data_IF_522461857909
#
_entry.id   IF_522461857909
#
_cell.length_a   1.000
_cell.length_b   1.000
_cell.length_c   1.000
_cell.angle_alpha   90.00
_cell.angle_beta   90.00
_cell.angle_gamma   90.00
#
_symmetry.space_group_name_H-M   'P 1'
#
loop_
_entity.id
_entity.type
_entity.pdbx_description
1 polymer ?
#
# COMPACT_ATOMS: atom_id res chain seq x y z
N UNK A 1 -14.29 -18.85 -10.57
CA UNK A 1 -14.94 -17.84 -10.40
C UNK A 1 -14.39 -16.44 -11.21
N UNK A 2 -14.86 -15.48 -11.41
CA UNK A 2 -14.71 -14.55 -11.84
C UNK A 2 -12.93 -13.55 -11.43
N UNK A 3 -12.30 -13.52 -12.32
CA UNK A 3 -11.16 -13.01 -11.49
C UNK A 3 -11.21 -11.49 -11.36
N UNK A 4 -11.54 -10.92 -10.64
CA UNK A 4 -11.59 -9.93 -9.80
C UNK A 4 -10.83 -9.00 -10.50
N UNK A 5 -10.73 -8.16 -11.15
CA UNK A 5 -10.04 -6.82 -12.19
C UNK A 5 -9.79 -6.05 -10.84
N UNK A 6 -8.56 -5.70 -10.28
CA UNK A 6 -8.48 -4.98 -9.53
C UNK A 6 -8.96 -3.00 -9.79
N UNK A 7 -8.54 -3.25 -11.23
CA UNK A 7 -9.38 -2.02 -11.65
C UNK A 7 -10.83 -1.76 -11.71
N UNK A 8 -11.60 -2.19 -11.58
CA UNK A 8 -12.52 -2.65 -11.30
C UNK A 8 -13.24 -2.12 -10.06
N UNK A 9 -12.51 -2.15 -9.00
CA UNK A 9 -12.73 -2.05 -7.31
C UNK A 9 -12.22 -0.35 -7.41
N UNK A 10 -11.21 -0.46 -7.88
CA UNK A 10 -10.50 0.87 -8.02
C UNK A 10 -11.37 2.10 -8.47
N UNK A 11 -12.51 1.63 -9.15
CA UNK A 11 -13.10 2.42 -10.04
C UNK A 11 -14.31 2.30 -8.92
N UNK A 12 -14.48 1.56 -8.48
CA UNK A 12 -15.74 1.59 -7.10
C UNK A 12 -15.33 2.42 -6.10
N UNK A 13 -14.01 2.40 -5.11
CA UNK A 13 -13.28 3.24 -4.63
C UNK A 13 -13.45 5.01 -5.16
N UNK A 14 -13.11 5.19 -6.10
CA UNK A 14 -12.91 6.48 -6.89
C UNK A 14 -14.15 6.88 -6.88
N UNK A 15 -15.47 6.31 -7.34
CA UNK A 15 -16.78 6.49 -7.42
C UNK A 15 -16.95 6.94 -5.80
N UNK A 16 -17.06 6.16 -4.87
CA UNK A 16 -17.52 6.64 -3.25
C UNK A 16 -16.62 7.20 -2.97
N UNK A 17 -15.07 7.84 -3.15
CA UNK A 17 -14.77 9.04 -2.67
C UNK A 17 -14.72 10.58 -3.01
N UNK A 18 -15.96 10.27 -5.05
CA UNK A 18 -15.92 11.53 -5.59
C UNK A 18 -17.53 11.72 -4.76
N UNK A 19 -18.53 10.75 -4.61
CA UNK A 19 -19.64 10.87 -3.90
C UNK A 19 -19.66 11.75 -2.69
N UNK A 20 -18.38 11.59 -1.39
CA UNK A 20 -17.82 12.43 -0.15
C UNK A 20 -17.53 13.83 -1.08
N UNK A 21 -16.50 13.55 -1.68
CA UNK A 21 -16.16 14.75 -2.11
C UNK A 21 -16.89 16.28 -2.73
N UNK A 22 -18.19 15.46 -3.19
CA UNK A 22 -19.10 16.20 -4.01
C UNK A 22 -19.89 16.91 -2.67
N UNK A 23 -20.14 16.40 -1.94
CA UNK A 23 -20.96 16.79 -0.02
C UNK A 23 -19.91 17.80 0.64
N UNK A 24 -18.97 18.43 0.06
CA UNK A 24 -17.84 19.23 0.80
C UNK A 24 -18.06 20.34 0.57
N UNK A 25 -18.30 21.52 1.19
CA UNK A 25 -18.02 23.15 0.71
C UNK A 25 -16.76 23.72 0.29
N UNK A 26 -15.90 23.10 -0.03
CA UNK A 26 -14.83 23.42 -0.52
C UNK A 26 -13.49 21.99 -1.17
N UNK A 27 -12.81 22.19 -2.05
CA UNK A 27 -12.38 20.71 -2.53
C UNK A 27 -11.04 20.57 -2.14
N UNK A 28 -10.70 19.31 -1.83
CA UNK A 28 -8.93 19.19 -1.28
C UNK A 28 -8.33 19.37 -2.15
N UNK A 29 -6.79 19.81 -2.23
CA UNK A 29 -6.07 20.45 -3.46
C UNK A 29 -4.96 19.17 -2.69
N UNK A 30 -4.34 18.69 -3.87
CA UNK A 30 -3.38 17.38 -3.88
C UNK A 30 -2.02 18.21 -4.15
N UNK A 31 -0.55 18.38 -3.86
CA UNK A 31 0.49 18.36 -4.94
C UNK A 31 0.61 17.04 -4.64
N UNK A 32 1.15 17.20 -6.39
CA UNK A 32 1.96 15.70 -6.83
C UNK A 32 3.36 16.21 -6.85
N UNK A 33 4.47 15.92 -6.27
CA UNK A 33 6.15 16.66 -6.81
C UNK A 33 6.23 15.26 -7.50
N UNK A 34 7.07 15.47 -8.57
CA UNK A 34 7.70 14.64 -9.21
C UNK A 34 9.43 15.00 -9.57
N UNK A 35 10.27 14.51 -9.31
CA UNK A 35 11.45 15.03 -9.67
C UNK A 35 12.67 14.11 -10.83
N UNK A 36 11.69 12.82 -11.12
CA UNK A 36 12.30 12.15 -12.54
C UNK A 36 11.94 12.91 -13.58
N UNK A 37 12.49 12.38 -14.78
CA UNK A 37 12.74 12.97 -15.94
C UNK A 37 11.76 11.59 -16.89
N UNK A 38 12.31 10.48 -16.60
CA UNK A 38 11.73 9.37 -16.96
C UNK A 38 10.26 9.45 -17.80
N UNK A 39 10.26 9.09 -18.89
CA UNK A 39 8.79 8.91 -19.52
C UNK A 39 7.71 7.96 -19.04
N UNK A 40 7.93 7.07 -18.13
CA UNK A 40 7.44 5.96 -17.59
C UNK A 40 6.76 6.24 -15.84
N UNK A 41 7.63 7.36 -15.73
CA UNK A 41 7.08 7.81 -13.85
C UNK A 41 6.62 9.02 -14.36
N UNK A 42 6.94 10.16 -15.73
CA UNK A 42 5.68 10.92 -15.64
C UNK A 42 4.63 10.24 -16.31
N UNK A 43 4.44 9.34 -17.40
CA UNK A 43 2.77 8.68 -17.45
C UNK A 43 2.16 8.04 -16.31
N UNK A 44 3.04 7.65 -15.11
CA UNK A 44 2.34 7.48 -13.78
C UNK A 44 1.70 8.43 -13.60
N UNK A 45 2.46 9.38 -13.25
CA UNK A 45 2.15 10.93 -12.39
C UNK A 45 1.14 11.26 -13.06
N UNK A 46 0.97 11.44 -14.52
CA UNK A 46 -0.16 11.86 -15.10
C UNK A 46 -1.38 11.08 -14.96
N UNK A 47 -1.04 9.66 -14.91
CA UNK A 47 -2.48 8.98 -14.61
C UNK A 47 -2.65 8.93 -13.09
N UNK A 48 -1.97 9.28 -12.35
CA UNK A 48 -2.42 9.51 -10.80
C UNK A 48 -3.24 11.16 -10.71
N UNK A 49 -2.46 11.84 -11.28
CA UNK A 49 -3.04 13.21 -10.87
C UNK A 49 -4.78 12.82 -12.06
N UNK A 50 -5.22 12.33 -12.92
CA UNK A 50 -6.22 12.07 -13.61
C UNK A 50 -7.33 11.25 -12.76
N UNK A 51 -6.62 10.12 -11.93
CA UNK A 51 -7.44 9.83 -11.23
C UNK A 51 -7.99 10.24 -10.29
N UNK A 52 -7.25 11.89 -9.30
CA UNK A 52 -7.46 12.14 -8.39
C UNK A 52 -8.35 13.36 -8.84
N UNK A 53 -8.53 14.17 -10.14
CA UNK A 53 -9.38 14.70 -10.74
C UNK A 53 -11.12 14.13 -10.89
N UNK A 54 -10.43 12.79 -11.06
CA UNK A 54 -12.08 11.91 -11.30
C UNK A 54 -12.87 12.28 -9.91
N UNK A 55 -12.15 12.28 -9.08
CA UNK A 55 -12.84 12.37 -7.61
C UNK A 55 -13.20 14.09 -7.23
N UNK A 56 -13.12 14.32 -8.03
CA UNK A 56 -13.43 15.94 -7.92
C UNK A 56 -12.31 16.60 -6.92
N UNK A 57 -11.51 15.95 -6.29
CA UNK A 57 -10.21 16.89 -5.91
C UNK A 57 -9.39 17.48 -7.14
N UNK A 58 -9.27 19.10 -6.13
CA UNK A 58 -7.87 19.33 -7.23
C UNK A 58 -6.41 18.59 -6.89
N UNK A 59 -5.83 18.22 -8.05
CA UNK A 59 -4.42 18.22 -7.88
C UNK A 59 -3.75 18.62 -8.68
N UNK A 60 -2.65 19.34 -7.98
CA UNK A 60 -1.52 20.08 -8.72
C UNK A 60 0.04 19.07 -9.00
N UNK A 61 0.32 18.64 -10.46
CA UNK A 61 1.52 17.97 -10.46
C UNK A 61 2.62 18.98 -10.73
N UNK A 62 3.73 19.07 -10.19
CA UNK A 62 4.92 20.11 -10.17
C UNK A 62 5.71 19.27 -10.31
N UNK A 63 6.77 19.31 -11.59
CA UNK A 63 8.14 19.18 -11.80
C UNK A 63 8.81 19.80 -10.76
N UNK A 64 10.07 19.51 -10.08
CA UNK A 64 10.87 19.65 -9.53
C UNK A 64 12.26 19.07 -9.72
N UNK A 65 13.19 20.04 -9.53
CA UNK A 65 14.71 19.73 -9.84
C UNK A 65 15.15 18.58 -8.08
N UNK A 66 15.57 17.80 -7.97
CA UNK A 66 15.87 16.95 -6.75
C UNK A 66 16.15 17.31 -5.81
N UNK A 67 17.08 18.29 -6.12
CA UNK A 67 17.82 19.39 -4.92
C UNK A 67 17.35 20.25 -4.35
N UNK A 68 16.01 20.52 -5.01
CA UNK A 68 15.22 21.56 -4.63
C UNK A 68 14.45 20.61 -3.90
N UNK A 69 13.87 19.42 -3.81
CA UNK A 69 12.77 18.77 -3.42
C UNK A 69 12.13 18.93 -1.64
N UNK A 70 13.49 19.34 -1.09
CA UNK A 70 12.99 19.37 0.46
C UNK A 70 12.79 21.25 0.32
N UNK A 71 13.10 21.80 -0.39
CA UNK A 71 12.50 23.68 -0.20
C UNK A 71 11.05 23.08 -1.05
N UNK A 72 11.04 22.39 -1.86
CA UNK A 72 9.26 22.49 -2.51
C UNK A 72 8.16 21.64 -0.97
N UNK A 73 8.71 20.57 -0.57
CA UNK A 73 8.28 20.15 0.67
C UNK A 73 7.85 20.75 2.02
N UNK A 74 8.60 21.78 1.70
CA UNK A 74 8.53 22.56 3.17
C UNK A 74 7.51 23.44 2.91
N UNK A 75 7.95 24.49 1.69
CA UNK A 75 6.56 25.31 1.39
C UNK A 75 5.54 24.81 1.02
N UNK A 76 5.31 23.48 0.62
CA UNK A 76 4.23 22.92 0.71
C UNK A 76 3.48 22.44 2.05
N UNK A 77 4.37 22.38 2.78
CA UNK A 77 3.24 22.11 4.36
C UNK A 77 3.37 23.02 5.00
N UNK A 78 3.82 24.51 4.46
CA UNK A 78 3.24 25.56 5.31
C UNK A 78 2.11 26.21 4.31
N UNK A 79 2.08 25.64 3.20
CA UNK A 79 0.78 26.16 2.48
C UNK A 79 -1.09 25.46 2.84
N UNK A 80 -1.42 26.70 3.43
CA UNK A 80 -2.96 26.15 4.02
C UNK A 80 -3.85 25.80 3.15
N UNK A 81 -3.71 26.18 1.58
CA UNK A 81 -4.30 26.24 0.57
C UNK A 81 -4.07 24.24 -0.35
N UNK A 82 -2.93 23.72 0.46
CA UNK A 82 -2.95 22.44 -0.04
C UNK A 82 -2.81 21.25 0.93
N UNK A 83 -3.91 20.61 0.45
CA UNK A 83 -4.21 19.53 2.00
C UNK A 83 -3.52 18.15 1.98
N UNK A 84 -3.15 17.90 0.59
CA UNK A 84 -1.86 16.50 0.93
C UNK A 84 -0.57 16.41 -0.25
N UNK A 85 0.23 16.27 0.41
CA UNK A 85 1.56 16.10 -0.85
C UNK A 85 2.13 14.65 -1.03
N UNK A 86 1.50 14.44 -2.82
CA UNK A 86 2.48 12.64 -2.77
C UNK A 86 3.27 13.58 -3.68
N UNK A 87 4.50 12.22 -3.29
CA UNK A 87 6.02 12.46 -3.97
C UNK A 87 6.38 11.31 -4.51
N UNK A 88 6.95 11.06 -5.82
CA UNK A 88 7.04 10.35 -6.64
C UNK A 88 8.18 9.57 -6.61
N UNK A 89 8.30 8.60 -5.54
CA UNK A 89 9.64 7.77 -5.27
C UNK A 89 10.17 6.90 -6.37
N UNK A 90 11.15 6.46 -6.20
CA UNK A 90 12.22 6.66 -5.98
C UNK A 90 13.05 8.15 -6.67
N UNK A 91 13.26 8.78 -5.57
CA UNK A 91 14.11 10.08 -6.29
C UNK A 91 16.15 9.72 -5.94
N UNK A 92 15.95 9.68 -4.98
CA UNK A 92 17.81 8.95 -5.05
C UNK A 92 18.30 7.46 -4.58
N UNK A 93 17.02 6.61 -4.73
CA UNK A 93 17.29 5.29 -4.29
C UNK A 93 17.94 4.97 -2.95
N UNK A 94 18.21 5.44 -2.53
CA UNK A 94 18.58 5.33 -0.96
C UNK A 94 18.05 5.80 0.49
N UNK A 95 18.84 5.84 1.61
CA UNK A 95 18.52 6.78 3.01
C UNK A 95 17.81 8.18 2.49
N UNK A 96 18.20 9.15 1.69
CA UNK A 96 17.97 10.46 1.71
C UNK A 96 16.23 10.13 1.20
N UNK A 97 15.83 9.00 0.32
CA UNK A 97 14.74 8.97 0.14
C UNK A 97 13.42 9.19 1.66
N UNK A 98 14.27 8.24 2.70
CA UNK A 98 13.28 8.09 3.94
C UNK A 98 13.55 9.28 4.60
N UNK A 99 14.38 10.27 4.28
CA UNK A 99 14.61 11.52 4.67
C UNK A 99 13.77 12.46 4.41
N UNK A 100 13.21 12.68 2.95
CA UNK A 100 12.37 13.49 2.25
C UNK A 100 11.21 12.97 2.83
N UNK A 101 10.91 11.76 2.81
CA UNK A 101 9.24 11.26 2.93
C UNK A 101 9.17 11.56 4.45
N UNK A 102 10.14 12.15 5.46
CA UNK A 102 10.09 12.10 6.60
C UNK A 102 9.90 13.35 6.88
N UNK A 103 10.27 14.73 5.78
CA UNK A 103 9.79 15.95 6.26
C UNK A 103 8.30 16.30 5.39
N UNK A 104 7.55 15.45 5.20
CA UNK A 104 5.89 15.88 4.71
C UNK A 104 5.42 15.92 6.32
N UNK A 105 4.56 16.51 6.32
CA UNK A 105 3.81 16.83 7.34
C UNK A 105 2.51 15.40 7.56
N UNK A 106 2.63 14.95 8.72
CA UNK A 106 2.14 13.68 8.73
C UNK A 106 0.26 14.05 8.42
N UNK A 107 0.00 15.58 8.71
CA UNK A 107 -1.36 16.06 8.10
C UNK A 107 -1.46 16.24 6.68
N UNK A 108 -0.45 16.14 5.89
CA UNK A 108 -0.45 16.32 4.34
C UNK A 108 0.05 15.05 3.74
N UNK A 109 0.81 13.64 4.44
CA UNK A 109 0.99 12.60 4.31
C UNK A 109 -0.19 11.82 3.57
N UNK A 110 -0.26 12.18 2.36
CA UNK A 110 -1.32 11.21 1.75
C UNK A 110 -0.89 9.51 1.22
N UNK A 111 0.50 9.48 1.44
CA UNK A 111 0.61 7.93 1.40
C UNK A 111 1.33 7.25 2.48
N UNK A 112 0.60 8.10 3.91
CA UNK A 112 0.50 7.27 5.18
C UNK A 112 2.54 6.80 5.06
N UNK A 113 3.33 7.23 4.23
CA UNK A 113 4.49 6.90 4.20
C UNK A 113 5.77 7.62 5.42
N UNK A 114 5.28 8.77 6.49
CA UNK A 114 6.22 9.20 7.16
C UNK A 114 6.21 8.37 8.28
N UNK A 115 7.20 8.40 9.12
CA UNK A 115 7.23 7.58 10.85
C UNK A 115 6.57 8.15 11.42
N UNK A 116 5.61 8.88 11.23
CA UNK A 116 4.61 9.28 12.63
C UNK A 116 3.49 8.52 12.15
N UNK A 117 2.77 8.10 10.83
CA UNK A 117 2.04 7.13 10.58
C UNK A 117 2.54 5.44 11.12
N UNK A 118 4.06 5.63 10.75
CA UNK A 118 4.42 4.14 10.46
C UNK A 118 5.08 3.32 11.94
N UNK A 119 4.63 4.54 13.02
CA UNK A 119 4.85 4.56 14.20
C UNK A 119 3.45 3.84 14.82
N UNK A 120 1.92 5.10 14.45
CA UNK A 120 1.03 4.67 14.73
C UNK A 120 0.64 3.19 14.07
N UNK A 121 0.65 2.58 13.21
CA UNK A 121 0.22 1.45 12.43
C UNK A 121 0.94 0.89 13.60
N UNK A 122 2.84 0.69 14.11
CA UNK A 122 3.14 -0.26 14.61
C UNK A 122 2.81 -0.73 15.93
N UNK A 123 2.28 0.51 16.40
CA UNK A 123 1.92 0.38 17.92
C UNK A 123 -0.10 0.05 18.00
N UNK A 124 -0.34 -0.36 16.84
CA UNK A 124 -1.75 -0.53 16.09
C UNK A 124 -2.85 0.14 16.47
N UNK A 125 -2.57 1.80 16.70
CA UNK A 125 -3.29 2.36 16.90
C UNK A 125 -4.06 3.19 16.00
N UNK A 126 -5.45 2.75 16.06
CA UNK A 126 -5.88 2.90 14.88
C UNK A 126 -6.87 4.38 14.59
N UNK A 127 -6.24 4.98 15.64
CA UNK A 127 -7.21 6.24 15.88
C UNK A 127 -6.31 6.98 16.24
N UNK A 128 -5.92 8.66 16.11
CA UNK A 128 -5.45 9.52 16.74
C UNK A 128 -6.66 10.79 16.91
N UNK A 129 -5.89 11.32 17.97
CA UNK A 129 -6.52 12.85 18.23
C UNK A 129 -5.49 13.53 17.70
N UNK A 130 -6.33 14.90 17.04
CA UNK A 130 -6.01 15.92 16.83
C UNK A 130 -6.99 17.24 16.77
N UNK A 131 -6.36 18.51 17.03
CA UNK A 131 -6.73 19.35 17.60
C UNK A 131 -8.49 18.92 18.24
N UNK A 132 -8.20 18.23 19.49
CA UNK A 132 -9.52 17.89 20.39
C UNK A 132 -10.44 17.22 18.95
N UNK A 133 -10.36 16.23 18.25
CA UNK A 133 -11.11 15.82 17.38
C UNK A 133 -10.37 14.48 17.12
N UNK A 134 -10.95 13.45 17.34
CA UNK A 134 -10.79 11.64 17.47
C UNK A 134 -11.04 11.57 15.88
N UNK A 135 -9.81 11.23 14.74
CA UNK A 135 -9.72 10.83 13.58
C UNK A 135 -9.12 9.64 13.36
N UNK A 136 -9.61 8.68 12.53
CA UNK A 136 -9.12 7.49 12.27
C UNK A 136 -7.81 7.45 11.22
N UNK A 137 -6.26 6.77 11.74
CA UNK A 137 -5.69 6.82 11.49
C UNK A 137 -5.42 6.74 9.91
N UNK A 138 -4.76 7.07 8.78
CA UNK A 138 -4.16 6.68 7.85
C UNK A 138 -3.39 5.36 7.85
N UNK A 139 -3.22 5.25 6.74
CA UNK A 139 -2.53 3.69 6.45
C UNK A 139 -1.81 3.82 5.66
N UNK A 140 -0.01 3.50 4.89
CA UNK A 140 0.22 3.28 3.84
C UNK A 140 -0.33 2.80 2.76
N UNK A 141 -0.47 2.81 1.65
CA UNK A 141 -1.59 3.15 0.65
C UNK A 141 -1.33 1.69 -0.34
N UNK A 142 -0.24 1.08 -0.32
CA UNK A 142 0.03 -0.66 -0.80
C UNK A 142 -0.60 -1.42 -0.32
N UNK A 143 -0.04 -1.58 1.31
CA UNK A 143 0.05 -2.24 2.01
C UNK A 143 -2.23 -2.18 2.33
N UNK A 144 -2.34 -0.81 2.22
CA UNK A 144 -3.65 -0.73 2.63
C UNK A 144 -4.78 -0.97 0.77
N UNK A 145 -4.13 -0.80 0.10
CA UNK A 145 -4.86 -1.94 -1.21
C UNK A 145 -5.20 -3.25 -1.10
N UNK A 146 -4.08 -3.70 -0.46
CA UNK A 146 -3.84 -5.22 -0.25
C UNK A 146 -4.67 -5.79 0.09
N UNK A 147 -4.99 -5.22 1.53
CA UNK A 147 -5.83 -5.90 2.77
C UNK A 147 -7.26 -5.24 2.19
N UNK A 148 -7.45 -4.11 1.65
CA UNK A 148 -8.71 -3.83 0.93
C UNK A 148 -9.18 -4.74 -0.25
N UNK A 149 -8.32 -4.90 -1.04
CA UNK A 149 -8.45 -6.16 -1.93
C UNK A 149 -8.95 -7.69 -1.39
N UNK A 150 -8.19 -8.27 -0.51
CA UNK A 150 -8.47 -9.11 0.02
C UNK A 150 -9.76 -9.07 0.52
N UNK A 151 -10.09 -8.23 1.23
CA UNK A 151 -11.39 -7.75 1.82
C UNK A 151 -12.90 -8.13 0.91
N UNK A 152 -12.53 -7.63 -0.50
CA UNK A 152 -13.25 -7.78 -1.47
C UNK A 152 -13.83 -9.25 -2.08
N UNK A 153 -11.99 -9.81 -2.07
CA UNK A 153 -12.18 -10.76 -2.34
C UNK A 153 -12.66 -12.08 -1.55
N UNK A 154 -13.35 -11.86 -0.17
CA UNK A 154 -13.91 -12.39 0.65
C UNK A 154 -13.17 -13.39 1.59
N UNK A 155 -11.46 -13.43 1.06
CA UNK A 155 -10.03 -13.96 1.71
C UNK A 155 -10.58 -13.50 3.47
N UNK A 156 -10.97 -12.00 3.57
CA UNK A 156 -11.18 -11.67 5.17
C UNK A 156 -13.07 -11.75 5.24
N UNK A 157 -13.43 -12.29 6.28
CA UNK A 157 -14.81 -12.58 6.86
C UNK A 157 -15.33 -11.30 6.79
N UNK A 158 -16.45 -10.92 5.67
CA UNK A 158 -17.34 -10.54 5.72
C UNK A 158 -17.85 -9.35 7.04
N UNK A 159 -18.12 -10.23 8.12
CA UNK A 159 -18.24 -9.54 9.31
C UNK A 159 -17.24 -9.10 10.21
N UNK A 160 -16.04 -8.45 9.72
CA UNK A 160 -15.09 -8.31 10.10
C UNK A 160 -15.33 -7.09 11.56
N UNK A 161 -16.34 -6.42 11.54
CA UNK A 161 -16.93 -6.12 12.70
C UNK A 161 -17.16 -6.63 14.29
N UNK A 162 -16.97 -7.65 13.63
CA UNK A 162 -17.71 -9.10 15.04
C UNK A 162 -16.08 -9.64 15.31
N UNK A 163 -14.95 -9.45 14.50
CA UNK A 163 -13.54 -10.69 14.69
C UNK A 163 -12.71 -9.97 14.97
N UNK A 164 -12.00 -9.64 16.23
CA UNK A 164 -10.74 -8.85 16.03
C UNK A 164 -9.61 -9.04 15.86
N UNK A 165 -9.70 -10.86 14.87
CA UNK A 165 -8.30 -11.26 14.43
C UNK A 165 -9.08 -11.88 13.11
N UNK A 166 -9.04 -11.66 12.18
CA UNK A 166 -10.07 -12.02 10.56
C UNK A 166 -9.39 -12.66 10.19
N UNK A 167 -7.79 -12.96 10.20
CA UNK A 167 -7.17 -14.01 9.74
C UNK A 167 -6.70 -15.13 10.70
N UNK A 168 -7.15 -15.25 11.93
CA UNK A 168 -6.90 -16.05 12.36
C UNK A 168 -6.62 -17.69 11.89
N UNK A 169 -5.22 -18.24 12.72
CA UNK A 169 -5.18 -19.83 11.77
C UNK A 169 -5.09 -19.42 10.29
N UNK A 170 -4.90 -18.20 9.88
CA UNK A 170 -3.93 -18.51 8.27
C UNK A 170 -2.71 -17.94 8.33
N UNK A 171 -1.79 -18.65 7.64
CA UNK A 171 -0.19 -18.25 7.20
C UNK A 171 -0.39 -17.63 5.60
N UNK A 172 0.55 -16.28 6.54
CA UNK A 172 0.61 -15.79 5.03
C UNK A 172 2.21 -15.38 4.55
N UNK A 173 2.47 -16.06 3.55
CA UNK A 173 4.25 -15.21 2.83
C UNK A 173 4.28 -14.39 1.72
N UNK A 174 5.29 -13.54 2.47
CA UNK A 174 5.38 -12.18 1.52
C UNK A 174 6.80 -12.15 1.21
N UNK A 175 6.99 -11.91 0.02
CA UNK A 175 7.95 -11.62 -0.09
C UNK A 175 8.72 -10.12 -0.68
N UNK A 176 9.06 -9.44 0.29
CA UNK A 176 9.38 -7.94 0.23
C UNK A 176 9.30 -7.59 1.54
N UNK A 177 10.05 -7.46 2.21
CA UNK A 177 10.42 -6.73 3.79
C UNK A 177 10.99 -4.98 3.91
N UNK A 178 10.43 -4.56 2.75
CA UNK A 178 10.59 -3.14 2.70
C UNK A 178 9.77 -2.46 3.12
N UNK A 179 10.89 -0.76 4.46
CA UNK A 179 9.96 -0.36 5.41
C UNK A 179 8.47 0.47 4.90
N UNK A 180 8.71 0.28 3.49
CA UNK A 180 7.03 1.07 3.11
C UNK A 180 5.99 0.04 2.50
N UNK A 181 6.69 -1.12 2.18
CA UNK A 181 5.61 -1.90 1.69
C UNK A 181 5.32 -3.12 2.68
N UNK A 182 6.41 -4.21 2.66
CA UNK A 182 6.50 -5.57 3.24
C UNK A 182 6.18 -5.81 4.60
N UNK A 183 6.98 -4.94 5.31
CA UNK A 183 7.15 -4.92 6.92
C UNK A 183 6.15 -4.40 7.54
N UNK A 184 4.89 -2.89 6.95
CA UNK A 184 3.69 -2.58 7.04
C UNK A 184 2.83 -3.66 6.78
N UNK A 185 2.63 -4.20 5.70
CA UNK A 185 1.45 -4.82 5.42
C UNK A 185 1.86 -6.67 6.60
N UNK A 186 2.58 -7.10 6.61
CA UNK A 186 3.29 -8.17 7.58
C UNK A 186 2.84 -7.74 9.08
N UNK A 187 3.64 -6.86 9.56
CA UNK A 187 2.35 -6.11 10.48
C UNK A 187 0.66 -6.32 10.48
N UNK A 188 0.21 -5.08 9.52
CA UNK A 188 -0.89 -5.17 9.09
C UNK A 188 -1.58 -6.49 9.42
N UNK A 189 -1.05 -7.46 9.01
CA UNK A 189 -1.71 -9.12 8.58
C UNK A 189 -1.70 -9.91 10.06
N UNK A 190 -0.37 -9.65 10.77
CA UNK A 190 -0.18 -10.33 11.78
C UNK A 190 -0.87 -9.57 13.14
N UNK A 191 -1.20 -8.33 13.46
CA UNK A 191 -2.64 -7.70 14.43
C UNK A 191 -3.26 -8.36 13.67
N UNK A 192 -4.11 -8.81 12.50
CA UNK A 192 -5.18 -9.54 12.12
C UNK A 192 -5.53 -10.76 12.41
N UNK A 193 -4.47 -11.59 13.00
CA UNK A 193 -4.29 -12.54 13.75
C UNK A 193 -3.62 -13.65 12.82
N UNK A 194 -3.14 -13.29 11.40
CA UNK A 194 -2.48 -14.12 10.64
C UNK A 194 -0.95 -14.71 11.11
N UNK A 195 -0.65 -15.88 10.87
CA UNK A 195 1.08 -16.43 10.80
C UNK A 195 1.82 -15.63 9.91
N UNK A 196 3.04 -14.50 9.73
CA UNK A 196 2.79 -13.80 8.41
C UNK A 196 4.29 -14.71 8.62
N UNK A 197 4.82 -15.41 7.11
CA UNK A 197 6.74 -15.63 7.07
C UNK A 197 7.12 -14.32 5.87
N UNK A 198 7.60 -13.77 6.41
CA UNK A 198 8.17 -12.52 5.57
C UNK A 198 9.79 -12.78 5.16
N UNK A 199 10.17 -12.35 3.70
CA UNK A 199 11.15 -12.72 3.29
C UNK A 199 11.64 -11.56 2.83
N UNK A 200 13.05 -11.36 2.77
CA UNK A 200 14.28 -11.18 1.95
C UNK A 200 15.51 -11.18 1.79
N UNK A 201 16.80 -10.63 1.46
CA UNK A 201 17.59 -11.18 1.27
C UNK A 201 18.53 -11.10 2.28
N UNK A 202 17.63 -11.06 3.46
CA UNK A 202 18.32 -11.35 4.91
C UNK A 202 18.10 -12.34 5.50
N UNK A 203 16.99 -13.08 5.00
CA UNK A 203 16.68 -14.25 5.44
C UNK A 203 14.91 -14.04 6.24
N UNK A 204 14.46 -14.99 6.54
CA UNK A 204 13.22 -15.06 7.24
C UNK A 204 12.82 -14.65 8.31
N UNK A 205 11.75 -14.01 8.46
CA UNK A 205 11.12 -13.86 9.58
C UNK A 205 9.65 -14.08 10.08
N UNK A 206 9.09 -14.78 10.96
CA UNK A 206 7.86 -14.52 11.34
C UNK A 206 7.56 -13.28 11.96
N UNK A 207 6.07 -13.05 11.23
CA UNK A 207 5.68 -12.46 12.24
C UNK A 207 4.30 -12.26 13.13
N UNK A 208 4.53 -12.41 14.11
CA UNK A 208 2.91 -12.98 15.37
C UNK A 208 2.43 -11.91 16.47
N UNK A 209 1.22 -11.46 16.17
CA UNK A 209 0.81 -10.24 17.19
C UNK A 209 1.68 -8.97 17.14
N UNK A 210 1.87 -8.60 16.11
CA UNK A 210 3.55 -7.48 15.29
C UNK A 210 4.36 -7.31 15.53
N UNK A 211 4.83 -8.61 15.92
CA UNK A 211 6.49 -9.00 16.58
C UNK A 211 6.97 -9.68 15.51
N UNK A 212 7.99 -9.50 15.26
CA UNK A 212 9.42 -9.89 14.16
C UNK A 212 10.07 -11.05 14.92
N UNK A 213 9.77 -11.93 14.76
CA UNK A 213 11.06 -13.55 15.17
C UNK A 213 11.99 -14.18 13.83
N UNK A 214 13.22 -14.23 14.45
CA UNK A 214 13.91 -14.92 13.33
C UNK A 214 13.35 -16.30 13.21
N UNK A 215 13.41 -16.99 12.14
CA UNK A 215 12.75 -18.44 12.03
C UNK A 215 13.98 -19.10 11.13
N UNK A 216 14.29 -20.27 11.41
CA UNK A 216 14.63 -21.38 10.22
C UNK A 216 13.29 -21.76 9.12
N UNK A 217 12.90 -21.69 8.34
CA UNK A 217 12.12 -21.68 7.20
C UNK A 217 12.60 -22.06 5.75
N UNK A 218 12.33 -22.74 4.83
CA UNK A 218 13.04 -22.91 3.88
C UNK A 218 11.52 -22.54 2.60
N UNK A 219 12.33 -21.49 1.68
CA UNK A 219 10.80 -21.33 1.02
C UNK A 219 9.62 -21.84 0.39
N UNK A 220 10.30 -23.23 -0.25
CA UNK A 220 9.52 -24.69 -0.42
C UNK A 220 8.46 -24.55 0.62
N UNK A 221 9.19 -24.67 2.14
CA UNK A 221 8.03 -25.31 3.01
C UNK A 221 7.16 -24.09 3.20
N UNK A 222 7.45 -22.47 3.15
CA UNK A 222 7.12 -21.44 3.65
C UNK A 222 5.73 -21.64 2.56
N UNK A 223 6.20 -21.15 1.21
CA UNK A 223 5.24 -21.53 0.20
C UNK A 223 3.72 -22.72 0.40
N UNK A 224 4.22 -23.29 0.55
CA UNK A 224 3.57 -24.68 0.46
C UNK A 224 3.03 -24.90 1.70
N UNK A 225 2.39 -24.16 2.87
CA UNK A 225 1.84 -23.85 3.98
C UNK A 225 0.71 -22.94 4.15
N UNK A 226 0.81 -21.66 2.91
CA UNK A 226 0.30 -20.70 2.68
C UNK A 226 -0.97 -20.60 2.19
N UNK A 227 -1.56 -20.32 3.26
CA UNK A 227 -3.19 -19.62 2.52
C UNK A 227 -3.51 -18.62 1.32
N UNK A 228 -2.26 -17.48 1.65
CA UNK A 228 -1.88 -16.44 0.98
C UNK A 228 -0.20 -16.05 0.60
N UNK A 229 -0.01 -15.63 -0.61
CA UNK A 229 1.36 -15.46 -1.05
C UNK A 229 1.23 -14.24 -2.20
N UNK A 230 1.91 -13.26 -0.92
CA UNK A 230 2.23 -11.59 -1.57
C UNK A 230 3.47 -11.57 -1.96
N UNK A 231 4.12 -11.23 -3.35
CA UNK A 231 5.12 -11.20 -3.82
C UNK A 231 5.44 -9.72 -4.19
N UNK A 232 6.14 -8.56 -3.97
CA UNK A 232 6.77 -7.20 -4.19
C UNK A 232 8.23 -7.35 -4.61
N UNK A 233 8.79 -8.18 -5.29
CA UNK A 233 10.43 -8.54 -5.05
C UNK A 233 10.85 -7.36 -6.79
N UNK A 234 11.40 -6.43 -6.71
CA UNK A 234 11.69 -5.49 -8.01
C UNK A 234 12.81 -5.87 -8.58
N UNK A 235 12.77 -7.10 -9.02
CA UNK A 235 14.01 -7.80 -9.83
C UNK A 235 14.01 -9.03 -10.67
N UNK A 236 14.20 -9.08 -11.81
CA UNK A 236 13.91 -10.13 -13.03
C UNK A 236 14.77 -11.07 -12.37
N UNK A 237 15.79 -11.23 -11.58
CA UNK A 237 16.28 -12.68 -11.11
C UNK A 237 15.30 -13.04 -10.24
N UNK A 238 14.71 -12.91 -9.43
CA UNK A 238 13.64 -12.80 -8.43
C UNK A 238 13.11 -14.69 -8.99
N UNK A 239 13.22 -15.70 -8.46
CA UNK A 239 12.64 -16.91 -8.61
C UNK A 239 11.41 -16.83 -8.56
N UNK A 240 10.66 -17.27 -9.98
CA UNK A 240 9.38 -17.36 -10.07
C UNK A 240 8.46 -18.20 -9.56
N UNK A 241 7.23 -18.08 -8.75
CA UNK A 241 6.68 -19.12 -8.04
C UNK A 241 5.79 -19.56 -9.05
N UNK A 242 5.98 -21.39 -9.30
CA UNK A 242 5.14 -22.05 -9.90
C UNK A 242 4.05 -22.54 -9.06
N UNK A 243 2.95 -23.11 -9.81
CA UNK A 243 1.96 -23.77 -8.95
C UNK A 243 1.97 -25.22 -8.20
N UNK A 244 3.37 -25.79 -8.70
CA UNK A 244 3.67 -26.66 -7.82
C UNK A 244 4.33 -26.33 -6.65
N UNK A 245 4.72 -25.23 -6.11
CA UNK A 245 5.43 -24.93 -4.75
C UNK A 245 4.66 -24.30 -3.94
N UNK A 246 2.82 -24.23 -4.15
CA UNK A 246 1.81 -23.49 -3.72
C UNK A 246 0.25 -24.28 -3.77
N UNK A 247 -0.39 -24.35 -2.68
CA UNK A 247 -1.55 -25.14 -2.58
C UNK A 247 -2.22 -24.90 -3.18
N UNK A 248 -3.27 -25.67 -4.37
CA UNK A 248 -4.63 -25.11 -5.08
C UNK A 248 -5.59 -24.07 -4.23
N UNK A 249 -5.87 -24.09 -3.06
CA UNK A 249 -6.61 -22.90 -2.43
C UNK A 249 -6.02 -21.64 -2.57
N UNK A 250 -4.49 -21.48 -2.78
CA UNK A 250 -3.48 -20.30 -2.40
C UNK A 250 -4.26 -19.39 -3.08
N UNK A 251 -4.11 -18.09 -2.35
CA UNK A 251 -4.46 -16.79 -2.68
C UNK A 251 -2.99 -16.10 -3.19
N UNK A 252 -2.63 -15.87 -4.74
CA UNK A 252 -1.82 -15.25 -5.43
C UNK A 252 -1.91 -13.48 -5.46
N UNK A 253 -0.75 -12.99 -5.15
CA UNK A 253 -0.85 -11.38 -5.48
C UNK A 253 0.17 -11.00 -5.51
N UNK A 254 0.67 -10.34 -6.91
CA UNK A 254 1.97 -9.72 -7.03
C UNK A 254 1.44 -8.05 -7.34
N UNK A 255 2.63 -7.39 -6.50
CA UNK A 255 2.42 -5.72 -6.40
C UNK A 255 3.75 -5.51 -7.37
N UNK A 256 4.34 -6.13 -7.21
CA UNK A 256 5.96 -5.84 -7.96
C UNK A 256 5.52 -5.30 -9.75
N UNK A 257 6.35 -4.33 -10.35
CA UNK A 257 6.75 -4.71 -11.80
C UNK A 257 6.75 -5.61 -12.45
N UNK A 258 7.25 -6.37 -11.83
CA UNK A 258 7.99 -7.88 -12.66
C UNK A 258 7.23 -8.80 -12.10
N UNK A 259 7.26 -10.07 -13.09
CA UNK A 259 6.01 -10.93 -12.60
C UNK A 259 6.62 -12.16 -11.73
N UNK A 260 6.16 -11.86 -10.87
CA UNK A 260 7.07 -12.95 -9.51
C UNK A 260 6.72 -14.27 -9.57
N UNK A 261 5.37 -14.49 -9.87
CA UNK A 261 4.93 -15.74 -10.10
C UNK A 261 5.13 -16.55 -11.66
N UNK A 262 5.13 -17.44 -12.03
CA UNK A 262 4.82 -17.89 -13.76
C UNK A 262 3.62 -17.45 -13.79
N UNK A 263 3.41 -17.93 -15.48
CA UNK A 263 2.08 -17.52 -16.20
C UNK A 263 0.97 -18.70 -15.77
N UNK A 264 1.46 -20.03 -15.43
CA UNK A 264 0.62 -21.07 -15.04
C UNK A 264 0.19 -20.83 -13.98
N UNK A 265 0.07 -20.47 -12.80
CA UNK A 265 -0.25 -19.71 -11.78
C UNK A 265 -1.92 -19.80 -11.47
N UNK A 266 -2.54 -19.20 -13.05
CA UNK A 266 -3.76 -18.46 -13.26
C UNK A 266 -4.54 -19.44 -12.80
N UNK A 267 -4.25 -20.59 -13.66
CA UNK A 267 -4.90 -22.25 -14.04
C UNK A 267 -4.98 -22.90 -12.56
N UNK A 268 -4.20 -22.83 -11.55
CA UNK A 268 -3.95 -23.65 -10.51
C UNK A 268 -4.61 -23.03 -8.98
N UNK A 269 -4.61 -21.50 -8.97
CA UNK A 269 -5.29 -21.01 -7.67
C UNK A 269 -6.29 -20.34 -8.32
N UNK A 270 -7.38 -20.36 -6.97
CA UNK A 270 -8.64 -19.59 -7.20
C UNK A 270 -8.22 -18.28 -7.92
N UNK A 271 -7.85 -17.68 -6.89
CA UNK A 271 -7.29 -16.10 -7.07
C UNK A 271 -6.04 -16.04 -7.00
N UNK A 272 -5.53 -14.83 -8.35
CA UNK A 272 -4.66 -14.40 -8.73
C UNK A 272 -4.81 -13.23 -9.75
N UNK A 273 -3.93 -12.06 -8.69
CA UNK A 273 -4.03 -10.57 -8.80
C UNK A 273 -2.70 -10.46 -9.39
N UNK A 274 -2.44 -9.89 -10.75
CA UNK A 274 -0.87 -9.63 -11.03
C UNK A 274 -0.50 -8.18 -11.01
N UNK A 275 -0.87 -7.44 -10.50
CA UNK A 275 -0.89 -5.90 -10.00
C UNK A 275 -1.96 -5.05 -9.31
N UNK A 276 -1.61 -4.09 -8.66
CA UNK A 276 -2.48 -3.28 -8.14
C UNK A 276 -2.69 -2.12 -7.95
N UNK A 277 -1.53 -1.76 -8.88
CA UNK A 277 -1.34 0.03 -8.70
C UNK A 277 -2.78 0.76 -8.49
N UNK A 278 -3.42 0.51 -9.33
CA UNK A 278 -4.77 1.21 -9.66
C UNK A 278 -5.49 1.25 -7.99
N UNK A 279 -5.41 0.31 -7.22
CA UNK A 279 -5.54 0.29 -6.23
C UNK A 279 -5.01 1.35 -5.31
N UNK A 280 -3.83 0.86 -5.16
CA UNK A 280 -2.78 1.98 -4.43
C UNK A 280 -3.37 3.26 -4.66
N UNK A 281 -3.62 3.90 -5.78
CA UNK A 281 -3.48 5.17 -6.00
C UNK A 281 -5.42 6.23 -5.46
N UNK A 282 -6.43 4.52 -5.29
CA UNK A 282 -7.32 4.53 -5.20
C UNK A 282 -7.46 4.70 -3.42
N UNK A 283 -6.67 4.19 -2.86
CA UNK A 283 -6.08 4.32 -1.33
C UNK A 283 -5.18 5.36 -0.81
N UNK A 284 -4.78 6.07 -1.82
CA UNK A 284 -4.16 7.72 -2.01
C UNK A 284 -4.89 8.22 -1.70
N UNK A 285 -5.84 8.79 -2.59
CA UNK A 285 -7.46 9.38 -2.80
C UNK A 285 -7.94 9.46 -1.26
N UNK A 286 -8.44 8.24 -0.82
CA UNK A 286 -8.94 7.63 0.53
C UNK A 286 -8.28 8.37 1.20
N UNK A 287 -7.24 8.35 1.85
CA UNK A 287 -6.25 9.09 2.61
C UNK A 287 -6.40 10.88 2.43
N UNK A 288 -6.19 11.15 1.57
CA UNK A 288 -6.66 12.57 0.99
C UNK A 288 -7.73 13.38 1.78
N UNK A 289 -8.58 12.73 1.61
CA UNK A 289 -9.93 12.76 1.86
C UNK A 289 -10.29 13.12 3.35
N UNK A 290 -9.30 11.68 3.53
CA UNK A 290 -9.51 11.56 5.67
C UNK A 290 -8.64 12.73 6.07
N UNK A 291 -7.11 13.33 5.66
CA UNK A 291 -6.52 14.22 5.96
C UNK A 291 -7.11 15.51 5.98
N UNK A 292 -8.06 15.83 4.94
CA UNK A 292 -8.66 16.62 4.64
C UNK A 292 -10.13 16.65 6.18
N UNK A 293 -10.87 16.06 6.12
CA UNK A 293 -11.85 16.09 7.11
C UNK A 293 -11.73 15.96 8.26
#
# INVERSE_FOLDING_TARGET
>A
MPSLDPKILAKHYVKTTRNIVETLSARPKVLGLIASKDEPSLAYARATQQRFIETGMNYELKRVNRLELEAAIDAANLDPSIHGIFIYFPIFGNQQDDYLRNLVDFTKDVEAGSQFWTRKLYANERNIEFDGVLKKAVLPCTPLAIIKLLVELEVYPQNQAATARPLAGKTVTIFNRSEVIGRPLAIMMSNDGARVLSFDEFGPLCFEDARAQEIDIARAQALSMSDIVITGVPSQHFPQIFPAEVQAGTVCINFSSYNNFHESIVEHTPIFVPRIGPMTVAMCMRNALRLYQ
#
